data_IF_726977394104
#
_entry.id   IF_726977394104
#
_cell.length_a   1.000
_cell.length_b   1.000
_cell.length_c   1.000
_cell.angle_alpha   90.00
_cell.angle_beta   90.00
_cell.angle_gamma   90.00
#
_symmetry.space_group_name_H-M   'P 1'
#
loop_
_entity.id
_entity.type
_entity.pdbx_description
1 polymer ?
#
# COMPACT_ATOMS: atom_id res chain seq x y z
N UNK A 1 -1.83 34.56 4.55
CA UNK A 1 -3.15 33.81 4.14
C UNK A 1 -3.89 33.86 4.67
N UNK A 2 -5.23 34.93 4.16
CA UNK A 2 -6.41 35.02 4.60
C UNK A 2 -7.30 33.48 5.11
N UNK A 3 -8.04 33.82 6.21
CA UNK A 3 -8.94 32.54 6.45
C UNK A 3 -10.18 31.95 5.01
N UNK A 4 -9.96 32.74 4.49
CA UNK A 4 -10.98 32.80 2.81
C UNK A 4 -10.11 32.17 2.21
N UNK A 5 -8.93 32.61 2.12
CA UNK A 5 -8.04 31.44 0.91
C UNK A 5 -7.99 30.02 1.74
N UNK A 6 -8.01 29.80 2.63
CA UNK A 6 -7.72 28.32 3.36
C UNK A 6 -8.65 27.52 3.71
N UNK A 7 -10.14 28.06 3.46
CA UNK A 7 -11.39 27.65 2.82
C UNK A 7 -11.40 26.84 1.69
N UNK A 8 -10.42 27.77 0.80
CA UNK A 8 -10.50 26.64 -0.19
C UNK A 8 -9.93 25.86 -1.03
N UNK A 9 -8.74 25.52 0.08
CA UNK A 9 -7.90 24.42 0.34
C UNK A 9 -8.76 23.14 0.93
N UNK A 10 -9.69 23.44 1.87
CA UNK A 10 -10.73 22.16 2.11
C UNK A 10 -11.40 21.72 1.28
N UNK A 11 -11.03 20.15 1.35
CA UNK A 11 -12.15 19.33 0.59
C UNK A 11 -13.56 19.06 0.62
N UNK A 12 -14.43 19.65 -0.42
CA UNK A 12 -15.88 19.08 0.49
C UNK A 12 -16.21 18.23 0.66
N UNK A 13 -16.89 17.97 1.88
CA UNK A 13 -17.42 17.24 2.81
C UNK A 13 -18.54 16.42 1.50
N UNK A 14 -18.29 15.10 0.91
CA UNK A 14 -19.34 14.60 0.30
C UNK A 14 -19.10 15.11 -1.14
N UNK A 15 -18.49 15.88 -1.69
CA UNK A 15 -18.04 15.89 -3.07
C UNK A 15 -17.24 14.50 -3.60
N UNK A 16 -17.87 14.39 -5.06
CA UNK A 16 -17.33 13.76 -5.69
C UNK A 16 -15.51 14.24 -5.87
N UNK A 17 -14.46 12.88 -5.79
CA UNK A 17 -13.13 12.61 -6.26
C UNK A 17 -13.43 12.18 -7.63
N UNK A 18 -11.96 12.56 -8.53
CA UNK A 18 -11.55 11.84 -9.50
C UNK A 18 -12.11 10.69 -9.85
N UNK A 19 -11.48 10.00 -8.73
CA UNK A 19 -11.22 8.15 -8.52
C UNK A 19 -12.66 8.14 -8.49
N UNK A 20 -14.10 8.77 -7.95
CA UNK A 20 -15.49 8.16 -8.49
C UNK A 20 -15.43 7.76 -6.65
N UNK A 21 -15.20 8.45 -5.57
CA UNK A 21 -15.15 7.84 -4.24
C UNK A 21 -15.54 9.40 -3.44
N UNK A 22 -15.86 9.59 -2.63
CA UNK A 22 -16.65 10.62 -2.27
C UNK A 22 -15.60 11.22 -1.11
N UNK A 23 -14.87 12.43 -1.11
CA UNK A 23 -14.26 13.01 -0.08
C UNK A 23 -14.90 12.32 1.59
N UNK A 24 -13.57 11.76 2.10
CA UNK A 24 -13.95 11.34 3.34
C UNK A 24 -14.06 12.02 4.45
N UNK A 25 -15.11 11.97 5.52
CA UNK A 25 -15.59 12.77 6.56
C UNK A 25 -14.41 13.05 7.44
N UNK A 26 -13.70 12.38 7.91
CA UNK A 26 -12.11 12.12 8.54
C UNK A 26 -11.52 12.77 7.96
N UNK A 27 -10.69 13.03 6.58
CA UNK A 27 -10.32 13.78 5.77
C UNK A 27 -10.34 15.32 6.04
N UNK A 28 -12.21 15.55 5.34
CA UNK A 28 -12.42 17.26 5.90
C UNK A 28 -12.36 17.17 7.43
N UNK A 29 -12.53 16.37 8.50
CA UNK A 29 -12.79 16.90 9.67
C UNK A 29 -11.47 17.14 10.00
N UNK A 30 -10.37 16.92 9.84
CA UNK A 30 -9.21 16.73 9.99
C UNK A 30 -8.82 18.14 8.95
N UNK A 31 -9.15 18.64 8.26
CA UNK A 31 -8.46 19.84 7.16
C UNK A 31 -9.47 21.21 7.32
N UNK A 32 -10.42 21.31 7.82
CA UNK A 32 -11.50 22.17 8.53
C UNK A 32 -11.25 22.46 10.82
N UNK A 33 -10.56 21.50 10.54
CA UNK A 33 -10.13 21.48 12.30
C UNK A 33 -8.96 22.37 11.93
N UNK A 34 -8.12 22.83 11.08
CA UNK A 34 -7.04 23.24 10.88
C UNK A 34 -7.09 24.91 10.43
N UNK A 35 -7.93 24.77 9.83
CA UNK A 35 -8.53 26.28 9.75
C UNK A 35 -9.37 26.93 10.83
N UNK A 36 -10.20 26.25 11.91
CA UNK A 36 -10.64 26.78 12.93
C UNK A 36 -9.78 27.02 14.31
N UNK A 37 -8.77 26.31 13.82
CA UNK A 37 -7.25 26.50 14.40
C UNK A 37 -6.69 27.75 14.95
N UNK A 38 -6.62 28.22 13.12
CA UNK A 38 -6.00 28.92 12.76
C UNK A 38 -6.90 30.28 12.99
N UNK A 39 -7.90 30.27 12.85
CA UNK A 39 -9.37 31.06 13.24
C UNK A 39 -9.60 31.79 14.60
N UNK A 40 -8.70 30.69 15.65
CA UNK A 40 -9.00 30.92 17.04
C UNK A 40 -10.44 30.07 17.64
N UNK A 41 -11.34 29.19 16.59
CA UNK A 41 -12.19 28.82 17.33
C UNK A 41 -12.56 27.28 17.06
N UNK A 42 -11.19 26.71 17.33
CA UNK A 42 -11.20 25.26 17.63
C UNK A 42 -11.71 24.84 19.13
N UNK A 43 -11.05 26.43 19.82
CA UNK A 43 -11.28 26.33 21.52
C UNK A 43 -12.85 26.20 21.91
N UNK A 44 -13.77 26.31 21.30
CA UNK A 44 -15.22 26.44 21.77
C UNK A 44 -15.66 24.84 21.80
N UNK A 45 -14.74 23.94 20.51
CA UNK A 45 -15.89 22.61 20.13
C UNK A 45 -15.55 21.76 21.53
N UNK A 46 -14.85 22.40 22.23
CA UNK A 46 -14.61 21.45 23.88
C UNK A 46 -14.90 22.17 24.91
N UNK A 47 -15.42 23.12 24.83
CA UNK A 47 -15.43 24.37 26.38
C UNK A 47 -17.03 24.59 26.35
N UNK A 48 -17.86 24.82 27.34
CA UNK A 48 -19.22 24.90 27.62
C UNK A 48 -19.36 26.36 27.24
N UNK A 49 -20.35 27.37 26.53
CA UNK A 49 -20.35 28.11 26.49
C UNK A 49 -21.01 28.89 27.79
N UNK A 50 -20.17 30.42 28.02
CA UNK A 50 -20.48 31.30 29.51
C UNK A 50 -21.76 31.40 29.39
N UNK A 51 -22.12 31.85 30.54
CA UNK A 51 -23.36 32.39 30.88
C UNK A 51 -23.78 33.64 30.61
N UNK A 52 -22.81 34.80 30.46
CA UNK A 52 -23.29 36.04 30.87
C UNK A 52 -21.08 36.87 30.56
N UNK A 53 -22.08 38.19 29.38
CA UNK A 53 -21.12 38.78 29.66
C UNK A 53 -20.08 39.32 28.32
N UNK A 54 -19.12 39.79 28.45
CA UNK A 54 -17.85 39.43 27.39
C UNK A 54 -16.93 38.50 26.41
N UNK A 55 -17.19 37.10 27.24
CA UNK A 55 -16.86 36.12 27.37
C UNK A 55 -18.08 35.16 26.49
N UNK A 56 -19.37 35.38 27.05
CA UNK A 56 -20.08 35.16 26.02
C UNK A 56 -20.43 35.63 24.90
N UNK A 57 -20.35 37.05 24.50
CA UNK A 57 -20.57 37.37 23.34
C UNK A 57 -19.22 36.98 22.50
N UNK A 58 -18.01 37.06 22.99
CA UNK A 58 -17.02 36.37 22.24
C UNK A 58 -16.84 34.62 21.85
N UNK A 59 -17.57 33.92 22.70
CA UNK A 59 -18.09 33.07 22.14
C UNK A 59 -18.53 32.23 21.28
N UNK A 60 -19.68 33.56 21.50
CA UNK A 60 -21.05 33.42 19.72
C UNK A 60 -20.47 34.40 19.17
N UNK A 61 -19.75 34.86 18.70
CA UNK A 61 -18.45 35.47 17.63
C UNK A 61 -17.71 34.51 17.15
N UNK A 62 -17.67 33.63 17.91
CA UNK A 62 -16.32 32.09 17.30
C UNK A 62 -17.05 31.36 16.51
N UNK A 63 -18.48 31.37 17.41
CA UNK A 63 -19.05 29.81 17.46
C UNK A 63 -19.88 30.43 15.58
N UNK A 64 -20.16 31.76 15.25
CA UNK A 64 -21.20 31.93 13.99
C UNK A 64 -19.66 31.71 13.24
N UNK A 65 -18.32 31.91 13.30
CA UNK A 65 -17.82 32.09 12.26
C UNK A 65 -16.91 30.43 11.95
N UNK A 66 -16.65 29.80 13.40
CA UNK A 66 -16.74 28.06 12.98
C UNK A 66 -18.44 27.46 12.15
N UNK A 67 -19.59 27.83 11.97
CA UNK A 67 -20.59 27.47 11.26
C UNK A 67 -20.70 27.85 10.07
N UNK A 68 -20.19 29.11 9.42
CA UNK A 68 -19.73 29.49 8.61
C UNK A 68 -18.18 28.92 7.85
N UNK A 69 -17.49 28.56 8.05
CA UNK A 69 -15.87 27.83 7.98
C UNK A 69 -16.94 26.54 7.77
N UNK A 70 -17.61 25.78 8.22
CA UNK A 70 -17.96 24.72 8.44
C UNK A 70 -19.02 24.32 7.09
N UNK A 71 -19.81 25.46 7.14
CA UNK A 71 -20.88 25.58 5.98
C UNK A 71 -20.22 25.29 5.02
N UNK A 72 -19.19 26.33 4.47
CA UNK A 72 -18.82 26.89 3.22
C UNK A 72 -17.71 25.86 2.54
N UNK A 73 -17.42 24.51 3.51
CA UNK A 73 -16.83 23.61 3.51
C UNK A 73 -17.75 22.22 3.06
N UNK A 74 -18.58 21.94 3.22
CA UNK A 74 -19.70 21.16 2.51
C UNK A 74 -20.28 21.30 1.19
N UNK A 75 -20.30 20.03 0.50
CA UNK A 75 -21.12 19.94 -0.51
C UNK A 75 -23.17 20.11 -0.58
N UNK A 76 -23.13 20.74 -1.35
CA UNK A 76 -24.64 20.71 -0.78
C UNK A 76 -25.19 19.82 -0.38
N UNK A 77 -25.11 18.54 -1.54
CA UNK A 77 -25.43 17.11 -0.60
C UNK A 77 -25.99 16.87 0.63
N UNK A 78 -24.96 17.46 1.75
CA UNK A 78 -24.56 17.85 2.60
C UNK A 78 -25.41 19.00 3.81
N UNK A 79 -25.81 19.68 3.17
CA UNK A 79 -26.38 21.02 3.57
C UNK A 79 -27.72 20.60 4.70
N UNK A 80 -28.53 19.70 4.58
CA UNK A 80 -29.78 19.21 5.35
C UNK A 80 -29.26 18.60 6.35
N UNK A 81 -28.31 18.59 6.74
CA UNK A 81 -27.74 17.25 8.10
C UNK A 81 -27.23 18.79 9.12
N UNK A 82 -27.06 19.81 8.61
CA UNK A 82 -26.87 21.03 9.37
C UNK A 82 -27.91 22.46 9.34
N UNK A 83 -28.77 22.05 8.34
CA UNK A 83 -29.76 22.92 8.29
C UNK A 83 -30.44 24.06 9.28
N UNK A 84 -30.72 23.14 10.36
CA UNK A 84 -31.54 23.62 11.50
C UNK A 84 -30.23 24.22 12.84
N UNK A 85 -28.67 23.76 12.39
CA UNK A 85 -28.09 23.89 13.41
C UNK A 85 -27.67 25.73 13.75
N UNK A 86 -27.93 26.02 15.06
CA UNK A 86 -27.81 26.95 15.70
C UNK A 86 -26.37 27.94 15.48
N UNK A 87 -25.45 27.28 15.20
CA UNK A 87 -23.94 27.66 15.57
C UNK A 87 -23.37 26.30 15.19
N UNK A 88 -21.38 26.80 14.91
CA UNK A 88 -20.47 26.12 14.52
C UNK A 88 -20.77 24.84 15.72
N UNK A 89 -20.68 25.22 16.83
CA UNK A 89 -20.66 23.70 17.26
C UNK A 89 -21.51 22.67 17.58
N UNK A 90 -22.86 22.88 17.07
CA UNK A 90 -24.06 22.35 17.15
C UNK A 90 -23.87 21.24 15.76
N UNK A 91 -23.54 22.17 14.51
CA UNK A 91 -23.02 22.03 13.39
C UNK A 91 -22.39 20.54 13.30
N UNK A 92 -21.44 21.31 13.85
CA UNK A 92 -19.92 20.47 14.22
C UNK A 92 -20.52 18.91 15.13
N UNK A 93 -21.13 19.33 15.55
CA UNK A 93 -21.66 17.91 16.70
C UNK A 93 -22.75 16.63 16.08
N UNK A 94 -23.39 17.68 14.72
CA UNK A 94 -24.72 16.89 13.83
C UNK A 94 -23.63 16.44 13.07
N UNK A 95 -22.75 16.53 12.29
CA UNK A 95 -21.96 16.14 11.19
C UNK A 95 -20.98 14.78 12.06
N UNK A 96 -21.03 15.14 13.48
CA UNK A 96 -20.06 13.99 14.27
C UNK A 96 -21.08 12.63 14.19
N UNK A 97 -22.14 13.00 14.53
CA UNK A 97 -23.14 12.41 15.28
C UNK A 97 -23.57 11.27 13.55
N UNK A 98 -23.47 11.86 12.64
CA UNK A 98 -24.01 11.02 11.21
C UNK A 98 -22.59 10.29 10.55
N UNK A 99 -21.25 10.88 11.10
CA UNK A 99 -20.19 10.04 10.39
C UNK A 99 -19.38 9.30 11.03
N UNK A 100 -19.69 9.79 12.82
CA UNK A 100 -18.85 8.78 13.66
C UNK A 100 -19.68 8.28 14.72
N UNK A 101 -20.64 7.23 13.55
CA UNK A 101 -21.41 6.64 14.94
C UNK A 101 -21.19 5.16 14.86
N UNK A 102 -21.13 5.68 16.47
CA UNK A 102 -20.27 4.03 16.62
C UNK A 102 -21.48 2.94 17.09
N UNK A 103 -22.30 2.57 15.73
CA UNK A 103 -23.20 1.05 15.46
C UNK A 103 -22.75 0.34 15.66
N UNK A 104 -22.72 -1.14 16.28
CA UNK A 104 -22.68 -2.48 15.91
C UNK A 104 -22.21 -2.73 14.62
N UNK A 105 -23.21 -2.03 13.39
CA UNK A 105 -22.47 -2.30 11.58
C UNK A 105 -21.49 -1.75 11.77
N UNK A 106 -21.57 -0.41 11.70
CA UNK A 106 -20.49 0.12 11.22
C UNK A 106 -18.69 -0.33 12.39
N UNK A 107 -19.16 -0.70 13.75
CA UNK A 107 -17.71 -1.14 13.69
C UNK A 107 -17.71 -2.64 13.30
N UNK A 108 -18.56 -3.10 13.08
CA UNK A 108 -18.38 -4.70 12.39
C UNK A 108 -17.47 -3.89 11.18
N UNK A 109 -18.01 -3.41 10.21
CA UNK A 109 -17.81 -2.46 8.73
C UNK A 109 -15.93 -2.17 9.29
N UNK A 110 -15.52 -1.59 10.09
CA UNK A 110 -14.36 -0.78 10.31
C UNK A 110 -13.55 -1.66 10.59
N UNK A 111 -13.54 -2.91 11.37
CA UNK A 111 -13.18 -3.93 11.72
C UNK A 111 -12.60 -4.91 10.85
N UNK A 112 -13.69 -5.26 10.08
CA UNK A 112 -13.05 -5.90 8.89
C UNK A 112 -12.59 -5.41 7.71
N UNK A 113 -12.95 -4.17 7.87
CA UNK A 113 -11.73 -3.30 6.70
C UNK A 113 -10.31 -3.61 7.50
N UNK A 114 -9.92 -3.03 8.81
CA UNK A 114 -8.90 -2.93 9.48
C UNK A 114 -8.03 -4.27 9.41
N UNK A 115 -8.59 -5.77 10.02
CA UNK A 115 -7.99 -6.99 10.15
C UNK A 115 -8.23 -7.71 8.79
N UNK A 116 -8.92 -7.16 7.77
CA UNK A 116 -8.92 -8.23 6.45
C UNK A 116 -8.41 -6.99 5.13
N UNK A 117 -7.51 -5.98 5.81
CA UNK A 117 -6.87 -4.83 4.71
C UNK A 117 -5.98 -5.99 4.45
N UNK A 118 -6.03 -5.83 2.70
CA UNK A 118 -4.97 -6.85 2.10
C UNK A 118 -3.92 -6.53 1.38
N UNK A 119 -2.72 -6.50 1.30
CA UNK A 119 -1.52 -5.87 0.28
C UNK A 119 -1.96 -6.13 -0.74
N UNK A 120 -1.83 -5.51 -1.86
CA UNK A 120 -1.96 -5.77 -3.73
C UNK A 120 -0.32 -5.31 -3.99
N UNK A 121 0.22 -6.41 -4.34
CA UNK A 121 1.69 -6.08 -4.51
C UNK A 121 1.75 -5.37 -6.28
N UNK A 122 0.57 -5.09 -6.79
CA UNK A 122 0.68 -4.34 -7.82
C UNK A 122 0.58 -2.46 -7.67
N UNK A 123 0.40 -2.43 -6.72
CA UNK A 123 0.13 -1.17 -5.87
C UNK A 123 0.99 -0.74 -5.14
N UNK A 124 1.09 0.81 -4.90
CA UNK A 124 1.95 1.66 -4.11
C UNK A 124 1.94 0.81 -2.55
N UNK A 125 2.74 0.59 -2.26
CA UNK A 125 2.95 0.20 -0.67
C UNK A 125 2.32 0.65 0.65
N UNK A 126 2.18 2.28 0.33
CA UNK A 126 1.38 3.52 1.13
C UNK A 126 0.26 3.19 0.92
N UNK A 127 -0.46 2.90 -0.26
CA UNK A 127 -2.20 2.75 0.04
C UNK A 127 -2.41 2.16 0.68
N UNK A 128 -1.70 0.75 0.79
CA UNK A 128 -1.84 -0.45 2.34
C UNK A 128 -1.69 0.24 3.27
N UNK A 129 -0.41 0.82 3.43
CA UNK A 129 -0.24 1.30 4.69
C UNK A 129 -0.96 2.63 5.31
N UNK A 130 -1.42 3.32 4.53
CA UNK A 130 -2.34 4.21 4.70
C UNK A 130 -3.80 4.39 4.50
N UNK A 131 -4.59 3.29 3.88
CA UNK A 131 -5.43 2.46 4.21
C UNK A 131 -6.05 1.52 5.53
N UNK A 132 -4.52 1.17 6.65
CA UNK A 132 -4.67 0.74 7.65
C UNK A 132 -4.96 1.59 8.54
N UNK A 133 -3.93 2.59 8.85
CA UNK A 133 -3.86 3.78 10.01
C UNK A 133 -4.95 4.51 9.64
N UNK A 134 -5.59 4.50 8.12
CA UNK A 134 -7.12 5.74 8.10
C UNK A 134 -7.41 4.44 9.09
N UNK A 135 -8.15 3.37 8.17
CA UNK A 135 -9.25 2.26 9.76
C UNK A 135 -9.13 2.55 10.84
N UNK A 136 -7.62 2.46 11.29
CA UNK A 136 -7.34 2.31 12.84
C UNK A 136 -7.76 3.78 13.43
N UNK A 137 -7.53 4.77 13.11
CA UNK A 137 -8.18 6.19 12.89
C UNK A 137 -9.64 6.74 12.99
N UNK A 138 -10.25 5.99 12.25
CA UNK A 138 -11.99 5.85 12.07
C UNK A 138 -12.65 4.84 13.10
N UNK A 139 -11.53 3.90 13.46
CA UNK A 139 -12.19 3.40 14.97
C UNK A 139 -11.68 3.75 16.16
N UNK A 140 -10.77 4.74 16.26
CA UNK A 140 -10.62 5.43 17.11
C UNK A 140 -11.44 6.64 17.70
N UNK A 141 -11.85 7.32 16.25
CA UNK A 141 -12.84 8.52 16.10
C UNK A 141 -14.17 7.95 16.96
N UNK A 142 -14.68 6.81 16.63
CA UNK A 142 -15.39 6.28 17.61
C UNK A 142 -15.76 5.53 18.17
N UNK A 143 -14.46 5.49 19.28
CA UNK A 143 -14.53 5.44 20.52
C UNK A 143 -13.75 3.72 20.66
N UNK A 144 -13.57 3.31 19.71
CA UNK A 144 -12.99 2.05 19.70
C UNK A 144 -11.67 1.97 19.62
N UNK A 145 -10.37 2.07 20.64
CA UNK A 145 -9.31 1.73 21.32
C UNK A 145 -8.27 0.80 20.60
N UNK A 146 -7.26 1.40 19.64
CA UNK A 146 -6.47 0.11 18.87
C UNK A 146 -5.28 0.78 19.48
N UNK A 147 -4.01 0.02 20.28
CA UNK A 147 -3.02 -0.18 20.73
C UNK A 147 -2.28 -0.02 19.31
N UNK A 148 -1.64 0.37 19.28
CA UNK A 148 0.09 0.88 17.65
C UNK A 148 0.41 -0.68 17.52
N UNK A 149 0.93 -1.72 18.84
CA UNK A 149 1.08 -2.86 18.05
C UNK A 149 0.33 -3.36 17.64
N UNK A 150 -0.76 -3.66 17.91
CA UNK A 150 -2.44 -4.12 16.70
C UNK A 150 -1.97 -3.80 15.42
N UNK A 151 -1.92 -1.93 15.20
CA UNK A 151 -1.62 -1.74 14.10
C UNK A 151 -0.32 -2.40 13.09
N UNK A 152 0.70 -2.24 14.16
CA UNK A 152 1.86 -3.06 13.45
C UNK A 152 1.79 -4.25 13.00
N UNK A 153 1.01 -5.30 13.97
CA UNK A 153 0.72 -6.77 13.46
C UNK A 153 -0.06 -6.60 11.94
N UNK A 154 -1.11 -6.06 12.24
CA UNK A 154 -1.70 -5.74 10.86
C UNK A 154 -1.42 -5.72 9.63
N UNK A 155 -0.59 -4.58 10.11
CA UNK A 155 0.86 -3.93 8.78
C UNK A 155 1.47 -5.67 8.03
N UNK A 156 1.90 -6.15 9.67
CA UNK A 156 3.17 -7.45 8.83
C UNK A 156 1.90 -8.14 8.63
N UNK A 157 1.06 -8.70 8.48
CA UNK A 157 0.49 -10.18 8.55
C UNK A 157 -0.75 -10.36 7.44
N UNK A 158 -0.82 -9.29 7.17
CA UNK A 158 -1.65 -8.91 5.55
C UNK A 158 -1.16 -8.88 4.77
N UNK A 159 0.46 -8.86 4.65
CA UNK A 159 1.46 -8.24 3.13
C UNK A 159 1.25 -9.64 2.57
N UNK A 160 1.54 -9.62 1.22
CA UNK A 160 1.33 -10.35 -0.03
C UNK A 160 2.87 -11.17 -0.05
N UNK A 161 2.79 -12.71 -0.17
CA UNK A 161 3.48 -13.64 0.02
C UNK A 161 4.75 -13.33 -0.99
N UNK A 162 5.30 -13.01 -1.65
CA UNK A 162 5.86 -12.21 -2.19
C UNK A 162 6.41 -10.95 -1.25
N UNK A 163 6.14 -10.89 -0.33
CA UNK A 163 6.54 -9.92 0.59
C UNK A 163 7.42 -10.25 1.55
N UNK A 164 6.99 -11.94 1.79
CA UNK A 164 7.64 -12.76 3.17
C UNK A 164 8.52 -12.64 3.84
N UNK A 165 9.62 -12.35 3.50
CA UNK A 165 10.92 -12.37 3.63
C UNK A 165 10.82 -11.16 4.85
N UNK A 166 10.70 -9.70 4.30
CA UNK A 166 10.36 -8.75 5.11
C UNK A 166 9.24 -8.85 6.25
N UNK A 167 7.97 -9.43 5.72
CA UNK A 167 7.39 -9.55 6.76
C UNK A 167 7.87 -10.78 7.54
N UNK A 168 8.71 -12.01 7.52
CA UNK A 168 9.12 -12.70 8.68
C UNK A 168 10.35 -11.69 9.48
N UNK A 169 11.04 -10.71 8.78
CA UNK A 169 12.49 -10.32 9.78
C UNK A 169 11.66 -9.61 10.67
N UNK A 170 10.23 -8.52 10.32
CA UNK A 170 9.81 -7.58 11.12
C UNK A 170 9.04 -8.47 12.01
N UNK A 171 8.41 -9.59 11.38
CA UNK A 171 7.54 -10.27 12.97
C UNK A 171 8.91 -10.98 13.96
N UNK A 172 10.05 -11.37 13.43
CA UNK A 172 10.88 -11.66 14.31
C UNK A 172 11.71 -10.59 15.48
N UNK A 173 11.24 -8.89 14.91
CA UNK A 173 11.55 -8.17 16.17
C UNK A 173 10.56 -8.83 17.33
N UNK A 174 11.49 -8.81 18.30
CA UNK A 174 11.15 -8.79 20.01
C UNK A 174 10.80 -7.55 20.56
N UNK A 175 10.66 -6.61 19.96
CA UNK A 175 10.17 -5.25 20.63
C UNK A 175 8.87 -5.30 20.17
N UNK A 176 8.34 -5.31 21.30
CA UNK A 176 6.50 -5.35 21.53
C UNK A 176 6.42 -3.32 21.34
N UNK A 177 7.32 -2.70 21.28
CA UNK A 177 6.97 -0.91 21.27
C UNK A 177 7.56 -0.59 20.11
N UNK A 178 7.34 -1.56 19.11
CA UNK A 178 8.19 -1.12 17.36
C UNK A 178 7.23 -0.20 17.14
N UNK A 179 8.12 1.05 16.86
CA UNK A 179 6.74 2.27 16.55
C UNK A 179 6.11 1.75 14.90
N UNK A 180 5.06 2.35 14.70
CA UNK A 180 4.24 1.62 13.40
C UNK A 180 5.36 2.76 12.39
N UNK A 181 5.90 4.05 12.60
CA UNK A 181 7.29 4.86 11.82
C UNK A 181 8.17 4.09 11.49
N UNK A 182 8.17 2.90 12.48
CA UNK A 182 9.64 2.03 11.58
C UNK A 182 9.47 1.24 10.66
N UNK A 183 8.17 0.24 10.97
CA UNK A 183 7.54 -0.14 10.20
C UNK A 183 6.81 0.25 8.52
N UNK A 184 6.49 1.16 9.18
CA UNK A 184 6.11 2.14 7.50
C UNK A 184 7.56 2.52 6.85
N UNK A 185 8.55 2.61 7.33
CA UNK A 185 10.11 2.92 6.83
C UNK A 185 10.36 1.51 5.99
N UNK A 186 10.86 0.99 7.02
CA UNK A 186 10.84 -0.25 6.19
C UNK A 186 10.43 -1.00 4.86
N UNK A 187 9.14 -0.61 4.79
CA UNK A 187 7.92 -1.34 3.87
C UNK A 187 8.37 -0.76 2.73
N UNK A 188 8.62 1.03 2.61
CA UNK A 188 9.05 2.02 1.88
C UNK A 188 10.13 1.57 1.09
N UNK A 189 11.28 1.43 1.98
CA UNK A 189 12.30 0.68 1.57
C UNK A 189 12.20 -0.45 1.07
N UNK A 190 11.48 -1.11 1.15
CA UNK A 190 11.49 -2.91 0.75
C UNK A 190 10.78 -2.24 -0.67
N UNK A 191 9.87 -1.98 -0.82
CA UNK A 191 9.40 -1.65 -2.13
C UNK A 191 10.63 -0.63 -3.68
N UNK A 192 10.88 0.44 -2.59
CA UNK A 192 11.98 1.11 -3.34
C UNK A 192 13.45 -0.11 -4.26
N UNK A 193 13.72 -0.95 -2.98
CA UNK A 193 14.54 -2.17 -3.29
C UNK A 193 13.98 -2.71 -4.35
N UNK A 194 13.12 -3.38 -4.37
CA UNK A 194 12.31 -3.73 -5.22
C UNK A 194 12.59 -3.52 -6.92
N UNK A 195 11.79 -2.17 -6.60
CA UNK A 195 11.62 -1.42 -8.39
C UNK A 195 13.15 -1.48 -8.83
N UNK A 196 14.20 -1.15 -7.45
CA UNK A 196 15.67 -1.13 -8.39
C UNK A 196 15.98 -2.40 -8.76
N UNK A 197 15.49 -3.34 -7.90
CA UNK A 197 15.88 -4.69 -8.82
C UNK A 197 14.81 -5.50 -10.11
N UNK A 198 13.94 -4.86 -10.45
CA UNK A 198 13.31 -4.87 -11.63
C UNK A 198 14.07 -4.13 -12.44
N UNK A 199 14.23 -3.25 -12.33
CA UNK A 199 14.91 -1.89 -13.37
C UNK A 199 16.25 -2.91 -13.79
N UNK A 200 17.08 -3.73 -12.79
CA UNK A 200 18.43 -4.17 -12.92
C UNK A 200 17.78 -5.76 -13.69
N UNK A 201 16.74 -6.34 -13.57
CA UNK A 201 16.46 -7.51 -14.42
C UNK A 201 15.90 -7.04 -15.85
N UNK A 202 15.35 -6.18 -16.22
CA UNK A 202 15.06 -5.37 -17.26
C UNK A 202 16.01 -4.80 -18.19
N UNK A 203 17.48 -4.61 -17.54
CA UNK A 203 18.84 -4.36 -18.25
C UNK A 203 18.78 -5.45 -19.37
N UNK A 204 17.98 -6.41 -20.08
CA UNK A 204 18.99 -7.01 -21.17
C UNK A 204 20.13 -6.75 -21.40
N UNK A 205 21.07 -7.05 -20.51
CA UNK A 205 22.49 -7.59 -20.96
C UNK A 205 22.48 -8.27 -22.64
N UNK A 206 22.30 -7.49 -23.66
CA UNK A 206 22.74 -8.04 -25.28
C UNK A 206 23.55 -9.21 -24.54
N UNK A 207 22.92 -10.27 -25.16
CA UNK A 207 23.65 -11.54 -25.18
C UNK A 207 24.79 -11.77 -25.52
N UNK A 208 25.79 -11.31 -24.08
CA UNK A 208 26.55 -11.55 -24.22
C UNK A 208 27.73 -12.41 -23.56
N UNK A 209 26.57 -13.74 -23.50
CA UNK A 209 27.25 -14.90 -24.08
C UNK A 209 28.60 -14.60 -24.28
N UNK A 210 29.46 -14.68 -23.41
CA UNK A 210 31.22 -14.55 -23.40
C UNK A 210 31.37 -13.96 -25.23
N UNK A 211 31.64 -12.90 -25.89
CA UNK A 211 32.45 -13.19 -26.69
C UNK A 211 33.83 -12.62 -26.26
N UNK A 212 34.36 -13.63 -26.24
CA UNK A 212 35.51 -13.52 -25.40
C UNK A 212 36.59 -12.89 -26.08
N UNK A 213 36.92 -11.81 -25.51
CA UNK A 213 38.05 -10.80 -26.25
C UNK A 213 38.63 -11.59 -26.99
N UNK A 214 39.08 -11.65 -28.34
CA UNK A 214 39.54 -12.08 -29.20
C UNK A 214 40.50 -13.47 -28.95
N UNK A 215 40.59 -14.25 -29.01
CA UNK A 215 41.65 -15.58 -29.12
C UNK A 215 42.28 -15.13 -30.18
N UNK A 216 43.10 -13.91 -30.16
CA UNK A 216 44.05 -13.26 -31.23
C UNK A 216 45.62 -14.36 -31.13
N UNK A 217 45.59 -14.82 -30.38
CA UNK A 217 46.94 -15.72 -30.03
C UNK A 217 46.91 -16.84 -29.69
N UNK A 218 45.75 -17.92 -29.44
CA UNK A 218 45.79 -18.90 -29.92
C UNK A 218 45.62 -20.08 -31.11
N UNK A 219 47.03 -20.65 -30.65
CA UNK A 219 46.94 -22.08 -32.22
C UNK A 219 46.15 -23.40 -31.60
N UNK A 220 45.20 -23.60 -32.49
CA UNK A 220 44.46 -24.68 -32.51
C UNK A 220 45.06 -26.13 -33.14
N UNK A 221 45.08 -27.10 -31.59
CA UNK A 221 46.45 -27.87 -31.21
C UNK A 221 46.09 -29.22 -32.54
N UNK A 222 45.15 -29.17 -32.95
CA UNK A 222 44.31 -29.80 -33.87
C UNK A 222 45.24 -29.75 -35.08
N UNK A 223 44.57 -28.55 -35.34
CA UNK A 223 44.58 -27.90 -36.98
C UNK A 223 45.64 -27.01 -37.74
N UNK A 224 46.31 -26.64 -36.40
CA UNK A 224 47.52 -25.34 -35.87
C UNK A 224 47.20 -24.22 -36.11
N UNK A 225 45.54 -23.71 -36.91
CA UNK A 225 45.10 -22.45 -37.16
C UNK A 225 45.00 -21.59 -36.43
N UNK A 226 45.35 -20.03 -35.67
CA UNK A 226 45.21 -19.48 -34.85
C UNK A 226 43.56 -18.93 -34.85
N UNK A 227 42.95 -18.56 -33.91
CA UNK A 227 41.99 -17.56 -33.39
C UNK A 227 40.71 -19.16 -32.56
N UNK A 228 40.67 -20.17 -32.73
CA UNK A 228 40.07 -20.83 -31.36
C UNK A 228 40.77 -22.11 -31.12
N UNK A 229 40.32 -22.74 -29.97
CA UNK A 229 41.00 -23.82 -29.33
C UNK A 229 40.25 -24.95 -30.41
N UNK A 230 41.03 -26.30 -29.73
CA UNK A 230 41.02 -27.75 -30.66
C UNK A 230 39.59 -28.24 -29.89
N UNK A 231 38.79 -27.89 -29.32
CA UNK A 231 37.53 -28.55 -28.90
C UNK A 231 36.21 -27.17 -29.77
N UNK A 232 36.61 -26.40 -30.21
CA UNK A 232 35.83 -25.37 -31.25
C UNK A 232 36.11 -25.31 -32.55
N UNK A 233 37.53 -26.30 -33.28
CA UNK A 233 38.06 -26.83 -34.38
C UNK A 233 36.69 -27.16 -35.96
N UNK A 234 36.41 -26.43 -36.27
CA UNK A 234 35.20 -27.34 -37.38
C UNK A 234 35.98 -28.08 -38.07
N UNK A 235 37.25 -28.41 -38.43
CA UNK A 235 37.36 -29.79 -39.40
C UNK A 235 37.13 -30.93 -38.63
N UNK A 236 37.52 -31.20 -37.06
CA UNK A 236 37.56 -32.05 -35.88
C UNK A 236 35.63 -32.50 -36.16
N UNK A 237 35.07 -31.41 -35.99
CA UNK A 237 33.36 -31.33 -36.46
C UNK A 237 32.73 -31.83 -37.77
N UNK A 238 33.95 -31.92 -38.48
CA UNK A 238 33.32 -32.41 -39.99
C UNK A 238 33.87 -33.93 -40.13
N UNK A 239 34.82 -34.46 -39.18
CA UNK A 239 35.47 -36.06 -38.80
C UNK A 239 34.59 -36.71 -38.14
N UNK A 240 33.85 -35.85 -37.33
CA UNK A 240 32.71 -36.95 -36.56
C UNK A 240 31.16 -37.16 -37.26
N UNK A 241 30.82 -35.93 -37.86
CA UNK A 241 29.78 -35.96 -38.51
C UNK A 241 29.91 -37.10 -40.07
N UNK A 242 31.02 -37.40 -40.14
CA UNK A 242 31.62 -38.75 -41.35
C UNK A 242 31.04 -39.83 -40.33
N UNK A 243 31.26 -40.32 -39.24
CA UNK A 243 30.89 -41.77 -38.63
C UNK A 243 29.64 -41.74 -38.21
N UNK A 244 28.76 -41.33 -37.93
CA UNK A 244 27.29 -41.36 -37.40
C UNK A 244 26.08 -42.19 -38.38
N UNK A 245 27.00 -42.05 -39.92
CA UNK A 245 25.67 -41.89 -40.50
C UNK A 245 25.69 -43.52 -41.33
N UNK A 246 26.82 -44.57 -40.57
CA UNK A 246 27.30 -46.01 -40.72
C UNK A 246 26.50 -46.92 -39.95
N UNK A 247 26.16 -46.70 -38.68
CA UNK A 247 25.49 -47.66 -37.38
C UNK A 247 23.96 -47.33 -37.36
N UNK A 248 22.78 -47.48 -38.24
CA UNK A 248 21.82 -47.49 -38.16
C UNK A 248 20.74 -48.81 -38.68
N UNK A 249 21.23 -49.87 -39.03
CA UNK A 249 20.74 -50.61 -39.46
C UNK A 249 20.39 -52.24 -38.22
N UNK A 250 19.14 -52.13 -37.73
CA UNK A 250 19.09 -53.42 -36.85
C UNK A 250 19.14 -53.58 -35.57
N UNK A 251 17.77 -53.29 -35.13
CA UNK A 251 17.34 -54.75 -34.09
C UNK A 251 16.10 -54.22 -33.23
N UNK A 252 14.92 -54.61 -33.66
CA UNK A 252 13.50 -54.40 -32.59
C UNK A 252 13.80 -55.09 -31.27
N UNK A 253 12.99 -55.54 -30.64
CA UNK A 253 12.71 -56.07 -29.78
C UNK A 253 12.24 -55.55 -28.45
N UNK A 254 10.91 -55.31 -28.06
CA UNK A 254 9.72 -55.79 -27.20
C UNK A 254 9.57 -55.25 -25.22
N UNK A 255 9.10 -54.05 -25.23
CA UNK A 255 8.95 -54.26 -23.91
C UNK A 255 7.82 -55.13 -23.05
N UNK A 256 8.01 -55.17 -22.03
CA UNK A 256 6.20 -55.74 -21.21
C UNK A 256 5.70 -54.86 -20.04
N UNK A 257 4.51 -54.72 -19.96
CA UNK A 257 3.39 -53.98 -19.63
C UNK A 257 3.54 -54.30 -18.07
N UNK A 258 2.60 -53.70 -17.38
CA UNK A 258 2.42 -53.47 -16.03
C UNK A 258 3.08 -53.11 -14.70
N UNK A 259 2.52 -51.86 -13.76
CA UNK A 259 1.06 -51.79 -13.14
C UNK A 259 0.64 -50.76 -12.67
N UNK A 260 -0.41 -49.70 -12.66
CA UNK A 260 -0.72 -49.36 -11.73
C UNK A 260 -1.18 -49.64 -10.73
N UNK A 261 -0.54 -48.42 -10.00
CA UNK A 261 -1.24 -48.64 -7.90
C UNK A 261 -1.90 -47.51 -8.09
N UNK A 262 -2.84 -46.86 -7.95
CA UNK A 262 -3.61 -45.48 -7.14
C UNK A 262 -3.48 -46.10 -5.87
N UNK A 263 -3.36 -44.51 -4.78
CA UNK A 263 -4.37 -44.48 -3.31
C UNK A 263 -3.64 -43.63 -2.72
N UNK A 264 -3.62 -42.67 -2.09
CA UNK A 264 -4.72 -41.65 -2.09
C UNK A 264 -3.74 -40.51 -0.89
N UNK A 265 -4.95 -39.51 -0.74
CA UNK A 265 -5.03 -38.58 0.39
C UNK A 265 -4.37 -38.29 1.43
N UNK A 266 -3.95 -36.76 1.31
CA UNK A 266 -4.25 -35.83 2.81
C UNK A 266 -4.41 -34.57 2.23
N UNK A 267 -5.18 -34.05 2.47
CA UNK A 267 -5.64 -32.76 3.31
C UNK A 267 -5.56 -32.51 4.66
N UNK A 268 -5.04 -31.38 4.54
CA UNK A 268 -5.07 -30.33 6.24
C UNK A 268 -4.56 -29.13 5.89
#
# INVERSE_FOLDING_TARGET
MSINQLLHSVPKLGASKSDGTLTSYQDWKFAISMVLRRAGCWEIMSKEKPSTGEAQATWEAKAEEALTAIGLTLDPSQYQYIQDATDGVDAWKKLQKIYEKNSRANRIALMRQFYYAHHDPHMPIEDYINGIIKTANQLKSIGMNIEDFTIVDVLIMNLDETWSSIAGSLGATTQDDTAISAVTGALIDEQTRRNANNHLGDIRYPDTALVGKHATGINCYLCGKKGHLARNCREARKNEKGKTDAQNNGSASQAPDRANVATDDYAF
#
